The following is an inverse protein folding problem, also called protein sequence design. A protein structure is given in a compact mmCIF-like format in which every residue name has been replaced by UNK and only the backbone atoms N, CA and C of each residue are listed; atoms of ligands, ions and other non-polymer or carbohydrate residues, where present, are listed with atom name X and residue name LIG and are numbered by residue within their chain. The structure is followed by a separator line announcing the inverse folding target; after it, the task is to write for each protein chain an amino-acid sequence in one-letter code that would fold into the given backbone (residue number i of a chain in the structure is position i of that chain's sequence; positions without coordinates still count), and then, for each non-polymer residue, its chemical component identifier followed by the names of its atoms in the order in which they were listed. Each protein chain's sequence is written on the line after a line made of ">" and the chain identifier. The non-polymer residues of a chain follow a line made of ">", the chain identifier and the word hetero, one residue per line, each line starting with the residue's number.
data_IF_396892889011
#
_entry.id   IF_396892889011
#
_cell.length_a   1.000
_cell.length_b   1.000
_cell.length_c   1.000
_cell.angle_alpha   90.00
_cell.angle_beta   90.00
_cell.angle_gamma   90.00
#
_symmetry.space_group_name_H-M   'P 1'
#
loop_
_entity.id
_entity.type
_entity.pdbx_description
1 polymer ?
#
# COMPACT_ATOMS: atom_id res chain seq x y z
N UNK A 1 25.81 21.63 3.94
CA UNK A 1 24.14 20.72 2.93
C UNK A 1 22.87 20.60 3.38
N UNK A 2 22.14 21.17 2.39
CA UNK A 2 20.89 21.82 2.90
C UNK A 2 20.27 20.18 2.81
N UNK A 3 19.72 20.26 3.81
CA UNK A 3 19.09 18.85 4.25
C UNK A 3 17.72 18.97 3.06
N UNK A 4 17.59 18.43 1.90
CA UNK A 4 16.62 18.56 0.78
C UNK A 4 15.32 18.05 1.63
N UNK A 5 14.06 18.61 1.71
CA UNK A 5 13.51 17.79 2.33
C UNK A 5 12.53 17.07 1.06
N UNK A 6 12.71 16.07 1.41
CA UNK A 6 11.53 14.68 0.64
C UNK A 6 10.49 15.65 -0.81
N UNK A 7 9.40 16.23 0.88
CA UNK A 7 8.63 16.88 0.14
C UNK A 7 8.91 17.44 -1.29
N UNK A 8 9.82 18.59 -0.87
CA UNK A 8 10.16 19.74 -1.74
C UNK A 8 10.65 18.99 -2.75
N UNK A 9 11.47 17.71 -2.55
CA UNK A 9 12.16 17.04 -3.89
C UNK A 9 11.19 16.70 -5.16
N UNK A 10 10.15 15.79 -4.17
CA UNK A 10 8.67 15.84 -5.21
C UNK A 10 8.44 16.52 -5.66
N UNK A 11 8.13 18.07 -5.33
CA UNK A 11 7.36 18.96 -5.82
C UNK A 11 7.96 19.60 -6.59
N UNK A 12 9.39 19.56 -6.42
CA UNK A 12 10.24 20.18 -7.75
C UNK A 12 10.06 19.11 -8.94
N UNK A 13 10.62 18.01 -8.43
CA UNK A 13 10.27 17.00 -9.85
C UNK A 13 8.82 17.17 -10.87
N UNK A 14 8.09 17.15 -9.71
CA UNK A 14 6.16 17.17 -10.43
C UNK A 14 6.33 18.66 -11.13
N UNK A 15 6.52 19.63 -10.70
CA UNK A 15 7.09 21.27 -11.38
C UNK A 15 7.59 21.22 -12.68
N UNK A 16 9.10 20.46 -12.75
CA UNK A 16 9.94 20.44 -13.57
C UNK A 16 9.09 19.39 -14.59
N UNK A 17 8.45 18.71 -14.60
CA UNK A 17 7.90 17.92 -15.17
C UNK A 17 8.91 16.30 -15.73
N UNK A 18 10.07 15.87 -14.73
CA UNK A 18 10.64 15.11 -14.70
C UNK A 18 10.10 13.62 -14.81
N UNK A 19 10.90 12.66 -15.99
CA UNK A 19 10.71 11.32 -16.75
C UNK A 19 10.74 10.78 -15.54
N UNK A 20 10.22 9.54 -15.05
CA UNK A 20 10.48 8.39 -13.71
C UNK A 20 12.05 8.48 -13.84
N UNK A 21 12.57 8.01 -15.03
CA UNK A 21 14.35 7.75 -14.76
C UNK A 21 14.80 9.27 -14.51
N UNK A 22 14.93 10.31 -14.86
CA UNK A 22 15.19 11.66 -14.59
C UNK A 22 14.81 11.63 -12.89
N UNK A 23 13.47 11.68 -12.51
CA UNK A 23 13.64 11.66 -11.01
C UNK A 23 14.55 10.82 -10.55
N UNK A 24 14.21 9.28 -10.62
CA UNK A 24 14.85 8.35 -9.98
C UNK A 24 16.81 9.06 -9.60
N UNK A 25 17.27 9.02 -10.41
CA UNK A 25 18.45 9.98 -11.09
C UNK A 25 18.63 10.72 -10.03
N UNK A 26 17.86 11.93 -9.81
CA UNK A 26 18.25 12.93 -8.88
C UNK A 26 17.65 13.02 -7.52
N UNK A 27 16.95 11.99 -7.25
CA UNK A 27 16.10 11.72 -6.05
C UNK A 27 17.69 10.68 -5.28
N UNK A 28 18.42 9.60 -5.92
CA UNK A 28 19.50 9.59 -5.23
C UNK A 28 21.06 10.21 -5.57
N UNK A 29 20.62 11.24 -6.26
CA UNK A 29 21.84 12.52 -5.94
C UNK A 29 21.81 14.05 -4.86
N UNK A 30 20.02 14.07 -4.63
CA UNK A 30 19.69 14.60 -3.37
C UNK A 30 19.78 14.11 -1.87
N UNK A 31 19.59 12.77 -2.25
CA UNK A 31 19.47 11.44 -0.71
C UNK A 31 20.79 10.58 -0.95
N UNK A 32 22.16 10.64 -1.54
CA UNK A 32 23.24 9.87 -1.34
C UNK A 32 23.37 8.90 0.24
N UNK A 33 23.24 7.68 -0.41
CA UNK A 33 23.79 6.67 0.37
C UNK A 33 24.21 6.76 1.75
N UNK A 34 23.09 6.25 3.09
CA UNK A 34 22.98 6.37 3.87
C UNK A 34 21.75 5.93 4.86
N UNK A 35 20.22 6.55 4.28
CA UNK A 35 18.87 6.30 3.98
C UNK A 35 18.38 5.26 3.04
N UNK A 36 17.76 3.98 3.63
CA UNK A 36 17.44 3.38 2.89
C UNK A 36 15.97 4.17 2.83
N UNK A 37 15.25 3.95 1.17
CA UNK A 37 13.82 4.93 0.99
C UNK A 37 13.15 4.73 1.74
N UNK A 38 12.40 3.98 2.15
CA UNK A 38 11.74 3.13 3.10
C UNK A 38 11.75 4.05 4.75
N UNK A 39 13.29 4.07 4.94
CA UNK A 39 13.44 5.03 6.47
C UNK A 39 12.79 6.42 6.33
N UNK A 40 12.80 6.93 4.91
CA UNK A 40 12.44 8.37 4.25
C UNK A 40 10.91 8.64 4.04
N UNK A 41 10.28 7.43 4.54
CA UNK A 41 8.50 7.37 4.06
C UNK A 41 8.74 7.94 2.89
N UNK A 42 9.33 7.02 2.13
CA UNK A 42 8.88 7.37 0.61
C UNK A 42 7.90 7.25 -0.08
N UNK A 43 7.37 6.10 -0.03
CA UNK A 43 6.16 5.78 -0.41
C UNK A 43 4.45 6.75 0.25
N UNK A 44 5.09 6.58 1.30
CA UNK A 44 4.00 7.65 2.34
C UNK A 44 3.89 9.17 1.61
N UNK A 45 5.11 9.95 1.36
CA UNK A 45 5.37 10.96 0.62
C UNK A 45 4.89 11.44 -0.56
N UNK A 46 5.11 9.94 -1.90
CA UNK A 46 4.46 10.03 -2.82
C UNK A 46 2.78 9.63 -2.92
N UNK A 47 2.42 8.97 -1.80
CA UNK A 47 0.96 8.96 -2.12
C UNK A 47 0.19 10.48 -1.55
N UNK A 48 1.03 10.94 -0.26
CA UNK A 48 0.25 11.82 0.55
C UNK A 48 0.04 13.19 -1.15
N UNK A 49 1.78 12.87 -1.52
CA UNK A 49 1.53 14.14 -2.73
C UNK A 49 0.66 13.86 -4.25
N UNK A 50 0.59 12.04 -4.11
CA UNK A 50 -0.10 12.19 -5.63
C UNK A 50 -2.09 12.63 -4.74
N UNK A 51 -2.06 11.93 -3.75
CA UNK A 51 -3.49 12.45 -3.20
C UNK A 51 -4.12 13.65 -3.20
N UNK A 52 -3.31 14.67 -3.59
CA UNK A 52 -3.86 16.21 -3.70
C UNK A 52 -4.50 16.53 -4.16
N UNK A 53 -5.76 17.07 -4.31
CA UNK A 53 -6.91 17.37 -5.32
C UNK A 53 -8.24 15.75 -5.30
N UNK A 54 -9.00 16.15 -6.59
CA UNK A 54 -10.13 15.33 -6.36
C UNK A 54 -10.07 14.24 -7.47
N UNK A 55 -8.40 14.48 -8.23
CA UNK A 55 -7.85 13.33 -8.83
C UNK A 55 -6.65 12.52 -8.40
N UNK A 56 -6.16 11.94 -8.27
CA UNK A 56 -4.90 11.43 -7.86
C UNK A 56 -3.65 12.32 -9.16
N UNK A 57 -2.45 12.42 -8.69
CA UNK A 57 -1.95 13.11 -9.56
C UNK A 57 -0.85 12.25 -10.65
N UNK A 58 -0.63 12.11 -11.90
CA UNK A 58 -0.77 10.67 -12.66
C UNK A 58 1.05 10.48 -12.53
N UNK A 59 1.29 11.98 -12.60
CA UNK A 59 3.07 11.95 -12.86
C UNK A 59 3.38 11.66 -11.66
N UNK A 60 3.29 12.01 -10.12
CA UNK A 60 3.29 11.50 -9.42
C UNK A 60 3.59 10.18 -8.79
N UNK A 61 2.59 9.85 -9.02
CA UNK A 61 1.48 8.11 -9.41
C UNK A 61 2.55 7.08 -10.33
N UNK A 62 3.00 7.74 -11.18
CA UNK A 62 4.70 7.05 -12.46
C UNK A 62 5.62 7.30 -11.11
N UNK A 63 5.91 8.09 -10.76
CA UNK A 63 7.34 7.59 -9.41
C UNK A 63 7.34 6.64 -8.95
N UNK A 64 5.51 6.19 -7.72
CA UNK A 64 5.21 5.73 -7.15
C UNK A 64 5.67 4.37 -7.43
N UNK A 65 5.08 3.84 -8.88
CA UNK A 65 4.86 2.75 -9.22
C UNK A 65 6.28 2.51 -10.12
N UNK A 66 7.40 3.32 -10.40
CA UNK A 66 8.39 3.00 -10.61
C UNK A 66 9.12 3.14 -9.79
N UNK A 67 8.94 3.25 -8.43
CA UNK A 67 9.76 2.93 -7.57
C UNK A 67 9.37 1.71 -6.58
N UNK A 68 8.15 1.18 -6.85
CA UNK A 68 7.64 -0.40 -6.58
C UNK A 68 8.75 -1.01 -7.13
N UNK A 69 8.64 -0.51 -9.20
CA UNK A 69 9.41 -1.58 -10.15
C UNK A 69 11.08 -1.55 -9.86
N UNK A 70 11.22 -0.62 -9.21
CA UNK A 70 12.73 -0.90 -9.26
C UNK A 70 13.13 -0.94 -7.67
N UNK A 71 12.77 -1.24 -6.89
CA UNK A 71 13.12 -1.41 -6.07
C UNK A 71 13.50 -0.61 -4.48
N UNK A 72 12.78 0.87 -4.96
CA UNK A 72 13.33 1.26 -4.44
C UNK A 72 12.27 1.50 -3.04
N UNK A 73 11.35 1.78 -3.04
CA UNK A 73 10.53 1.00 -1.98
C UNK A 73 10.40 -0.21 -1.56
N UNK A 74 10.13 -0.79 -0.31
CA UNK A 74 9.74 -1.53 0.07
C UNK A 74 7.49 -2.12 -0.06
N UNK A 75 7.25 -3.56 -0.55
CA UNK A 75 5.83 -3.58 -0.28
C UNK A 75 5.21 -2.98 0.73
N UNK A 76 6.04 -3.52 1.96
CA UNK A 76 5.47 -3.27 2.80
C UNK A 76 5.39 -1.45 3.54
N UNK A 77 5.89 -0.78 2.96
CA UNK A 77 5.83 0.40 3.07
C UNK A 77 5.15 1.47 2.46
N UNK A 78 4.54 0.30 1.26
CA UNK A 78 3.50 1.17 -0.03
C UNK A 78 1.93 0.69 1.13
N UNK A 79 1.69 -0.80 0.95
CA UNK A 79 0.66 -1.00 1.92
C UNK A 79 0.68 -0.38 2.87
N UNK A 80 1.22 -0.31 3.87
CA UNK A 80 0.87 0.77 5.10
C UNK A 80 1.06 2.51 4.77
N UNK A 81 1.20 3.12 3.75
CA UNK A 81 0.90 4.63 2.81
C UNK A 81 -0.40 3.94 2.20
N UNK A 82 -0.55 2.85 1.91
CA UNK A 82 -2.32 2.69 0.80
C UNK A 82 -3.22 2.62 2.37
N UNK A 83 -3.11 1.84 3.58
CA UNK A 83 -3.68 1.57 4.55
C UNK A 83 -4.49 2.98 5.23
N UNK A 84 -3.46 4.12 5.10
CA UNK A 84 -3.57 5.66 6.03
C UNK A 84 -5.06 6.54 4.89
N UNK A 85 -5.33 5.97 3.97
CA UNK A 85 -6.27 6.89 3.14
C UNK A 85 -7.77 6.42 3.55
N UNK A 86 -8.49 7.42 3.60
CA UNK A 86 -9.84 7.15 4.32
C UNK A 86 -10.73 7.99 3.87
N UNK A 87 -10.45 8.49 2.64
CA UNK A 87 -11.15 9.05 1.73
C UNK A 87 -12.25 8.63 1.01
N UNK A 88 -13.15 7.06 1.38
CA UNK A 88 -13.64 6.72 0.50
C UNK A 88 -14.44 7.42 -0.64
N UNK A 89 -14.88 8.99 -0.65
CA UNK A 89 -15.74 9.46 -1.41
C UNK A 89 -14.84 9.61 -2.99
N UNK A 90 -13.91 9.55 -3.10
CA UNK A 90 -12.95 9.90 -4.13
C UNK A 90 -12.47 8.39 -4.83
N UNK A 91 -13.53 8.10 -5.71
CA UNK A 91 -13.67 7.43 -5.85
C UNK A 91 -12.16 6.31 -7.71
N UNK A 92 -11.65 8.35 -7.84
CA UNK A 92 -10.37 7.58 -8.73
C UNK A 92 -9.74 7.60 -7.76
N UNK A 93 -8.95 8.10 -6.45
CA UNK A 93 -8.05 7.91 -6.21
C UNK A 93 -8.00 6.55 -5.29
N UNK A 94 -9.37 5.76 -5.04
CA UNK A 94 -9.32 4.76 -4.71
C UNK A 94 -9.20 3.76 -5.36
N UNK A 95 -9.42 3.73 -6.82
CA UNK A 95 -9.40 3.00 -8.05
C UNK A 95 -7.76 2.55 -8.28
N UNK A 96 -6.66 4.05 -8.33
CA UNK A 96 -5.01 4.15 -8.20
C UNK A 96 -4.71 3.26 -7.76
N UNK A 97 -5.21 3.69 -6.07
CA UNK A 97 -4.64 2.67 -4.97
C UNK A 97 -4.94 1.62 -5.04
N UNK A 98 -6.06 0.27 -5.94
CA UNK A 98 -6.44 -0.59 -5.97
C UNK A 98 -5.26 -1.45 -7.01
N UNK A 99 -5.76 -0.29 -8.14
CA UNK A 99 -4.54 -0.47 -9.35
C UNK A 99 -2.93 -0.95 -8.70
N UNK A 100 -2.40 0.26 -7.82
CA UNK A 100 -1.17 -0.01 -7.16
C UNK A 100 -0.97 -1.55 -6.54
N UNK A 101 -1.99 -1.78 -5.88
CA UNK A 101 -1.66 -3.05 -4.97
C UNK A 101 -1.74 -4.33 -5.66
N UNK A 102 -2.74 -4.06 -7.06
CA UNK A 102 -2.69 -5.66 -8.32
C UNK A 102 -1.14 -5.60 -8.69
N UNK A 103 -0.66 -4.43 -8.60
CA UNK A 103 0.67 -4.32 -9.83
C UNK A 103 1.78 -5.39 -8.90
N UNK A 104 2.00 -5.55 -7.42
CA UNK A 104 2.99 -6.47 -6.57
C UNK A 104 2.01 -7.51 -5.79
N UNK A 105 0.53 -7.60 -5.82
CA UNK A 105 0.26 -8.75 -4.48
C UNK A 105 0.10 -9.79 -4.61
N UNK A 106 1.20 -10.54 -5.96
CA UNK A 106 1.46 -11.89 -6.55
C UNK A 106 2.69 -11.96 -5.82
N UNK A 107 3.41 -10.74 -5.87
CA UNK A 107 4.97 -11.21 -5.36
C UNK A 107 5.39 -10.71 -4.05
N UNK A 108 4.26 -10.55 -3.25
CA UNK A 108 4.14 -10.55 -1.92
C UNK A 108 5.41 -11.54 -1.60
N UNK A 109 6.56 -11.28 -0.82
CA UNK A 109 7.48 -12.49 -0.40
C UNK A 109 8.01 -12.06 1.11
N UNK A 110 8.13 -13.01 2.20
CA UNK A 110 9.08 -12.88 3.29
C UNK A 110 10.32 -13.44 2.78
N UNK A 111 11.41 -12.07 2.61
CA UNK A 111 12.93 -12.65 1.91
C UNK A 111 13.50 -11.56 2.96
N UNK A 112 14.77 -12.52 3.44
CA UNK A 112 15.23 -11.24 4.59
C UNK A 112 15.19 -11.43 6.64
N UNK A 113 14.94 -10.17 6.88
CA UNK A 113 14.85 -10.61 8.27
C UNK A 113 13.59 -10.67 9.02
N UNK A 114 13.51 -11.55 10.19
CA UNK A 114 11.98 -11.50 10.74
C UNK A 114 11.44 -10.47 11.19
N UNK A 115 11.96 -9.33 11.36
CA UNK A 115 11.65 -8.04 12.02
C UNK A 115 10.72 -7.35 10.02
N UNK A 116 11.32 -7.71 8.95
CA UNK A 116 10.97 -6.81 7.80
C UNK A 116 9.52 -7.56 7.41
N UNK A 117 9.77 -9.37 7.50
CA UNK A 117 8.69 -9.92 7.45
C UNK A 117 7.50 -9.98 8.02
N UNK A 118 7.39 -9.82 9.69
CA UNK A 118 6.22 -9.60 10.54
C UNK A 118 5.53 -7.87 10.21
N UNK A 119 6.72 -6.67 9.57
CA UNK A 119 6.21 -5.91 8.81
C UNK A 119 5.56 -5.83 8.11
N UNK A 120 5.74 -6.58 7.01
CA UNK A 120 4.82 -7.13 5.73
C UNK A 120 3.65 -7.60 6.06
N UNK A 121 3.67 -8.80 7.06
CA UNK A 121 2.60 -9.00 7.61
C UNK A 121 1.36 -8.28 8.33
N UNK A 122 1.86 -7.37 8.86
CA UNK A 122 0.93 -6.56 9.43
C UNK A 122 0.28 -5.18 8.54
N UNK A 123 1.38 -5.20 7.54
CA UNK A 123 1.15 -3.92 6.36
C UNK A 123 -0.12 -4.50 5.34
N UNK A 124 -0.15 -5.56 5.31
CA UNK A 124 -0.82 -6.59 4.29
C UNK A 124 -2.48 -6.57 5.09
N UNK A 125 -2.04 -6.98 6.34
CA UNK A 125 -3.45 -7.01 7.41
C UNK A 125 -3.82 -5.69 7.39
N UNK A 126 -3.19 -4.44 7.62
CA UNK A 126 -3.79 -2.94 7.53
C UNK A 126 -4.42 -3.20 6.21
N UNK A 127 -4.03 -3.04 4.98
CA UNK A 127 -4.22 -3.01 3.80
C UNK A 127 -5.58 -3.77 3.41
N UNK A 128 -5.96 -5.18 3.94
CA UNK A 128 -6.94 -5.80 3.73
C UNK A 128 -8.01 -5.24 4.84
N UNK A 129 -8.05 -4.89 5.58
CA UNK A 129 -8.70 -3.98 6.65
C UNK A 129 -9.15 -2.82 6.03
N UNK A 130 -8.29 -1.61 5.45
CA UNK A 130 -8.43 -0.91 4.33
C UNK A 130 -9.79 -1.25 3.27
N UNK A 131 -8.89 -2.49 2.15
CA UNK A 131 -9.94 -2.81 1.36
C UNK A 131 -11.69 -3.22 1.48
N UNK A 132 -11.37 -3.93 2.96
CA UNK A 132 -13.22 -4.24 3.71
C UNK A 132 -13.52 -3.11 3.95
N UNK A 133 -13.07 -1.67 4.64
CA UNK A 133 -13.76 -0.85 4.92
C UNK A 133 -14.49 -0.11 3.25
N UNK A 134 -13.43 0.23 2.41
CA UNK A 134 -13.50 0.50 1.26
C UNK A 134 -14.53 -0.56 0.18
N UNK A 135 -14.50 -2.06 0.58
CA UNK A 135 -15.77 -2.02 -0.13
C UNK A 135 -17.19 -1.86 0.60
N UNK A 136 -17.02 -1.78 2.04
CA UNK A 136 -18.15 -1.78 2.45
C UNK A 136 -18.81 -0.09 2.49
N UNK A 137 -17.76 0.74 2.30
CA UNK A 137 -18.64 2.10 1.70
C UNK A 137 -19.08 2.53 -0.04
N UNK A 138 -18.76 1.22 -0.39
CA UNK A 138 -18.97 1.49 -2.05
C UNK A 138 -20.58 0.47 -2.11
N UNK A 139 -20.65 0.06 -1.17
CA UNK A 139 -21.66 -1.15 -0.94
C UNK A 139 -22.88 -0.31 0.04
N UNK A 140 -22.26 0.95 0.44
CA UNK A 140 -23.63 1.68 0.95
C UNK A 140 -23.70 2.30 0.23
N UNK A 141 -22.69 3.21 -0.75
CA UNK A 141 -23.24 4.05 -1.53
C UNK A 141 -23.79 3.22 -3.35
N UNK A 142 -23.79 1.91 -3.41
CA UNK A 142 -24.90 1.32 -4.11
C UNK A 142 -26.20 1.48 -3.83
N UNK A 143 -26.43 0.78 -2.55
CA UNK A 143 -27.67 1.14 -1.69
C UNK A 143 -28.21 2.16 -1.77
N UNK A 144 -27.84 3.17 -1.36
CA UNK A 144 -28.32 4.41 -1.41
C UNK A 144 -28.66 4.78 -3.02
N UNK A 145 -27.61 4.61 -4.07
CA UNK A 145 -27.55 4.99 -5.41
C UNK A 145 -28.47 4.25 -5.81
N UNK A 146 -29.06 3.25 -5.56
CA UNK A 146 -30.41 2.38 -5.72
C UNK A 146 -32.17 2.73 -5.60
N UNK A 147 -31.90 3.32 -4.15
CA UNK A 147 -32.98 4.11 -3.61
C UNK A 147 -33.15 5.61 -4.94
N UNK A 148 -31.94 6.25 -5.10
CA UNK A 148 -32.03 7.48 -5.50
C UNK A 148 -32.54 7.25 -7.39
N UNK A 149 -32.00 6.07 -7.73
CA UNK A 149 -32.32 5.63 -9.31
C UNK A 149 -31.11 6.14 -10.14
N UNK A 150 -29.84 6.51 -9.36
CA UNK A 150 -28.12 6.36 -9.56
C UNK A 150 -27.57 5.35 -9.14
N UNK A 151 -27.59 4.14 -9.66
CA UNK A 151 -26.35 3.05 -9.13
C UNK A 151 -25.00 2.94 -9.81
N UNK A 152 -24.82 3.42 -10.94
CA UNK A 152 -24.09 2.70 -11.78
C UNK A 152 -22.72 3.01 -10.92
N UNK A 153 -22.47 4.18 -10.63
CA UNK A 153 -20.89 4.84 -10.21
C UNK A 153 -20.74 3.70 -8.61
N UNK A 154 -21.45 3.55 -7.78
CA UNK A 154 -21.46 2.24 -6.62
C UNK A 154 -21.19 1.12 -7.07
N UNK A 155 -21.25 0.92 -8.17
CA UNK A 155 -21.86 -0.91 -8.78
C UNK A 155 -20.03 -1.13 -9.19
N UNK A 156 -19.79 -0.23 -9.87
CA UNK A 156 -17.99 0.01 -10.73
C UNK A 156 -17.47 -0.21 -9.23
N UNK A 157 -17.31 0.47 -8.49
CA UNK A 157 -16.38 0.82 -7.85
C UNK A 157 -16.73 -0.62 -6.81
N UNK A 158 -17.57 -1.39 -6.18
CA UNK A 158 -17.72 -2.46 -5.52
C UNK A 158 -16.86 -3.22 -6.18
N UNK A 159 -17.17 -3.75 -7.34
CA UNK A 159 -16.45 -4.24 -8.45
C UNK A 159 -15.37 -4.39 -8.25
N UNK A 160 -14.53 -3.60 -8.06
CA UNK A 160 -13.07 -3.74 -8.67
C UNK A 160 -13.01 -3.44 -6.40
N UNK A 161 -13.07 -3.45 -6.08
CA UNK A 161 -12.98 -3.55 -4.13
C UNK A 161 -12.92 -5.55 -4.43
N UNK A 162 -14.00 -5.66 -4.48
CA UNK A 162 -13.90 -7.58 -4.76
C UNK A 162 -13.26 -8.36 -5.47
N UNK A 163 -12.75 -7.81 -6.53
CA UNK A 163 -11.37 -7.95 -7.50
C UNK A 163 -10.38 -8.37 -6.94
N UNK A 164 -10.15 -7.60 -6.29
CA UNK A 164 -8.54 -7.00 -5.85
C UNK A 164 -8.82 -7.59 -4.49
N UNK A 165 -9.95 -7.88 -3.42
CA UNK A 165 -10.33 -8.96 -2.50
C UNK A 165 -9.74 -10.50 -2.40
N UNK A 166 -10.66 -10.87 -3.75
CA UNK A 166 -10.40 -12.31 -4.42
C UNK A 166 -9.23 -12.58 -4.83
N UNK A 167 -8.70 -11.43 -5.25
CA UNK A 167 -6.97 -11.90 -5.69
C UNK A 167 -6.30 -11.84 -4.85
N UNK A 168 -6.28 -10.84 -3.83
CA UNK A 168 -5.35 -11.19 -2.79
C UNK A 168 -5.91 -12.07 -1.65
N UNK A 169 -6.78 -12.26 -1.78
CA UNK A 169 -6.90 -13.88 -0.65
C UNK A 169 -7.14 -15.38 -1.30
N UNK A 170 -7.17 -15.07 -2.62
CA UNK A 170 -6.78 -16.46 -3.49
C UNK A 170 -5.64 -16.94 -3.42
N UNK A 171 -4.37 -16.27 -3.30
CA UNK A 171 -3.54 -16.96 -2.55
C UNK A 171 -2.85 -17.32 -1.36
N UNK A 172 -2.71 -18.64 -1.39
CA UNK A 172 -2.32 -19.36 0.08
C UNK A 172 -1.26 -18.46 0.81
N UNK A 173 -0.38 -18.35 -0.51
CA UNK A 173 1.19 -17.17 0.67
C UNK A 173 0.82 -15.83 1.51
N UNK A 174 -0.39 -15.68 0.51
CA UNK A 174 -1.10 -14.27 0.92
C UNK A 174 -1.81 -14.43 2.40
N UNK A 175 -2.76 -15.49 1.85
CA UNK A 175 -3.61 -16.20 3.49
C UNK A 175 -2.53 -16.60 4.83
N UNK A 176 -1.71 -17.30 4.20
CA UNK A 176 -0.71 -17.57 5.51
C UNK A 176 0.26 -16.00 6.01
N UNK A 177 0.71 -15.19 4.83
CA UNK A 177 1.23 -13.77 6.01
C UNK A 177 0.12 -12.96 6.77
N UNK A 178 -1.06 -13.42 6.27
CA UNK A 178 -2.13 -12.91 7.34
C UNK A 178 -2.21 -13.58 8.68
N UNK A 179 -2.49 -14.51 8.10
CA UNK A 179 -2.44 -15.60 9.96
C UNK A 179 -1.39 -15.37 10.71
N UNK A 180 0.25 -14.97 10.21
CA UNK A 180 0.88 -14.49 10.83
C UNK A 180 0.39 -13.21 11.37
N UNK A 181 -0.39 -12.29 10.91
CA UNK A 181 0.24 -11.22 11.04
C UNK A 181 -1.26 -11.33 12.65
N UNK A 182 -2.02 -12.02 12.18
CA UNK A 182 -3.02 -11.84 13.25
C UNK A 182 -2.75 -13.05 14.73
N UNK A 183 -2.32 -13.48 14.55
CA UNK A 183 -1.30 -14.27 15.77
C UNK A 183 -0.55 -13.47 16.72
N UNK A 184 0.34 -12.45 15.74
CA UNK A 184 1.29 -11.61 16.50
C UNK A 184 0.08 -10.83 16.97
N UNK A 185 -0.88 -10.21 16.39
CA UNK A 185 -1.65 -9.16 17.39
C UNK A 185 -2.37 -9.95 18.48
N UNK A 186 -2.64 -11.23 18.35
CA UNK A 186 -3.13 -11.76 19.27
C UNK A 186 -2.22 -11.68 20.68
N UNK A 187 -0.97 -12.01 20.44
CA UNK A 187 0.20 -12.29 21.36
C UNK A 187 0.59 -10.81 21.82
N UNK A 188 -0.02 -10.05 21.15
CA UNK A 188 0.62 -8.53 21.85
C UNK A 188 -0.78 -8.09 22.68
N UNK A 189 -1.79 -8.94 22.87
CA UNK A 189 -2.68 -8.39 23.69
C UNK A 189 -2.32 -9.20 25.21
N UNK A 190 -2.77 -8.14 26.29
CA UNK A 190 -2.14 -8.66 27.57
C UNK A 190 -2.96 -9.83 28.40
N UNK A 191 -3.41 -10.65 27.07
CA UNK A 191 -4.17 -11.72 27.72
C UNK A 191 -3.21 -13.05 27.90
N UNK A 192 -3.15 -13.70 29.25
CA UNK A 192 -2.00 -14.80 29.46
C UNK A 192 -1.95 -15.85 28.94
N UNK A 193 -1.69 -16.62 27.48
CA UNK A 193 -2.05 -17.26 27.00
C UNK A 193 -1.47 -17.97 25.60
N UNK A 194 -0.37 -18.96 25.91
CA UNK A 194 0.35 -19.72 24.99
C UNK A 194 2.12 -19.60 24.57
N UNK A 195 2.76 -19.75 24.55
CA UNK A 195 3.77 -20.11 24.59
C UNK A 195 4.00 -21.10 22.95
N UNK A 196 3.73 -20.50 21.91
CA UNK A 196 3.64 -21.09 20.66
C UNK A 196 4.65 -19.86 19.20
N UNK A 197 4.34 -18.93 19.29
CA UNK A 197 4.60 -17.89 18.53
C UNK A 197 6.33 -18.00 18.15
N UNK A 198 7.27 -19.00 18.77
CA UNK A 198 8.86 -18.68 18.54
C UNK A 198 8.89 -19.92 17.34
N UNK A 199 7.98 -20.67 16.91
CA UNK A 199 8.82 -21.68 16.18
C UNK A 199 8.38 -21.57 14.48
N UNK A 200 7.42 -20.74 14.12
CA UNK A 200 7.18 -20.44 12.82
C UNK A 200 8.39 -19.88 11.46
N UNK A 201 9.46 -19.56 12.39
CA UNK A 201 10.31 -18.71 10.97
C UNK A 201 11.41 -20.06 10.18
N UNK A 202 11.01 -21.05 10.50
CA UNK A 202 11.89 -22.68 9.57
C UNK A 202 10.98 -23.17 8.57
N UNK A 203 9.40 -22.74 8.08
CA UNK A 203 9.22 -23.24 7.35
C UNK A 203 9.95 -22.72 5.56
N UNK A 204 10.67 -23.27 5.28
CA UNK A 204 11.25 -23.56 3.81
C UNK A 204 10.27 -23.95 2.90
N UNK A 205 9.88 -23.17 2.14
CA UNK A 205 9.24 -23.37 0.97
C UNK A 205 10.43 -24.02 -0.20
N UNK A 206 10.01 -25.45 -0.25
CA UNK A 206 11.15 -26.08 -1.40
C UNK A 206 9.63 -26.01 -2.72
#
# INVERSE_FOLDING_TARGET
>A
MKVVNLKQAILQAWKERWSDYQWAINMKKFFPKGATWDILNLAEALLEQAMIGPSPNPLILSYLKYAISSQMVSYSSVLTAISKFDDFSRDLCVQALLDIMDMFCDRLSCHGKAEECIGLCRALLSALHWLLRCTAASAERLQEGLEAGSAVTGEKQLALCLQCLEKTLSSTKNRALLHIAKLEEACMSPIPLRPACCCFCSWSFD
#
